data_IF_613246367814
#
_entry.id   IF_613246367814
#
_cell.length_a   1.000
_cell.length_b   1.000
_cell.length_c   1.000
_cell.angle_alpha   90.00
_cell.angle_beta   90.00
_cell.angle_gamma   90.00
#
_symmetry.space_group_name_H-M   'P 1'
#
loop_
_entity.id
_entity.type
_entity.pdbx_description
1 polymer ?
#
# COMPACT_ATOMS: atom_id res chain seq x y z
N UNK A 1 24.92 -21.66 -72.80
CA UNK A 1 23.18 -21.44 -72.34
C UNK A 1 23.30 -20.71 -70.68
N UNK A 2 24.17 -19.42 -70.59
CA UNK A 2 24.36 -19.39 -69.44
C UNK A 2 23.35 -18.48 -68.82
N UNK A 3 22.75 -19.18 -67.37
CA UNK A 3 21.46 -18.69 -66.70
C UNK A 3 22.02 -17.79 -65.72
N UNK A 4 21.42 -16.68 -66.16
CA UNK A 4 21.72 -15.14 -64.91
C UNK A 4 21.17 -15.25 -64.10
N UNK A 5 21.74 -15.44 -62.77
CA UNK A 5 21.04 -15.69 -61.07
C UNK A 5 20.86 -14.33 -60.93
N UNK A 6 20.33 -13.36 -61.35
CA UNK A 6 19.92 -12.13 -60.15
C UNK A 6 20.01 -12.66 -58.75
N UNK A 7 21.35 -11.85 -57.95
CA UNK A 7 20.83 -11.04 -56.87
C UNK A 7 20.01 -10.37 -56.23
N UNK A 8 18.89 -10.18 -56.08
CA UNK A 8 17.96 -9.40 -55.53
C UNK A 8 19.13 -9.57 -53.88
N UNK A 9 19.30 -8.56 -53.75
CA UNK A 9 19.89 -7.50 -52.52
C UNK A 9 18.51 -6.62 -51.71
N UNK A 10 18.25 -7.43 -50.92
CA UNK A 10 17.22 -6.76 -50.16
C UNK A 10 18.06 -5.65 -48.58
N UNK A 11 18.31 -4.41 -49.04
CA UNK A 11 18.66 -4.11 -48.39
C UNK A 11 17.33 -3.24 -47.07
N UNK A 12 17.49 -4.18 -46.45
CA UNK A 12 16.92 -3.67 -45.10
C UNK A 12 17.38 -2.27 -44.91
N UNK A 13 16.72 -1.23 -44.76
CA UNK A 13 16.37 0.37 -43.75
C UNK A 13 15.91 0.14 -42.66
N UNK A 14 16.92 -0.57 -41.85
CA UNK A 14 16.16 -0.01 -40.29
C UNK A 14 15.96 0.90 -39.94
N UNK A 15 15.01 1.78 -40.32
CA UNK A 15 14.51 2.88 -39.66
C UNK A 15 14.53 2.76 -37.94
N UNK A 16 15.75 3.59 -37.72
CA UNK A 16 16.36 3.53 -36.17
C UNK A 16 15.14 5.32 -35.92
N UNK A 17 13.81 5.04 -35.68
CA UNK A 17 13.49 6.13 -35.36
C UNK A 17 14.16 6.54 -33.71
N UNK A 18 14.70 7.41 -33.64
CA UNK A 18 15.41 7.86 -32.85
C UNK A 18 14.55 8.94 -32.41
N UNK A 19 13.70 8.53 -31.35
CA UNK A 19 12.68 9.91 -30.71
C UNK A 19 14.26 10.81 -29.78
N UNK A 20 14.38 11.34 -30.42
CA UNK A 20 15.02 12.96 -30.04
C UNK A 20 14.23 13.76 -28.95
N UNK A 21 13.69 12.45 -28.44
CA UNK A 21 12.91 13.80 -26.97
C UNK A 21 13.98 14.32 -25.88
N UNK A 22 14.27 15.22 -25.96
CA UNK A 22 15.08 15.95 -24.82
C UNK A 22 14.17 16.24 -23.39
N UNK A 23 14.57 15.54 -23.08
CA UNK A 23 14.19 15.90 -21.27
C UNK A 23 14.39 17.41 -21.01
N UNK A 24 13.50 18.74 -20.99
CA UNK A 24 13.73 19.71 -20.39
C UNK A 24 12.76 19.47 -18.87
N UNK A 25 13.52 20.79 -18.37
CA UNK A 25 12.68 21.19 -16.80
C UNK A 25 11.45 22.16 -16.96
N UNK A 26 10.55 21.35 -16.60
CA UNK A 26 8.98 21.95 -17.00
C UNK A 26 9.10 23.30 -15.69
N UNK A 27 9.04 24.54 -16.31
CA UNK A 27 8.90 25.10 -15.57
C UNK A 27 7.80 26.44 -15.77
N UNK A 28 7.04 26.36 -15.25
CA UNK A 28 5.55 27.24 -15.05
C UNK A 28 5.73 27.90 -14.31
N UNK A 29 5.44 29.40 -14.46
CA UNK A 29 5.74 30.70 -13.48
C UNK A 29 4.81 30.34 -12.23
N UNK A 30 3.01 30.05 -12.74
CA UNK A 30 2.54 29.94 -11.28
C UNK A 30 2.73 28.75 -10.71
N UNK A 31 3.08 27.62 -10.89
CA UNK A 31 3.87 26.65 -10.05
C UNK A 31 4.83 27.42 -8.78
N UNK A 32 6.02 27.97 -9.54
CA UNK A 32 6.57 28.67 -9.11
C UNK A 32 5.94 29.49 -8.12
N UNK A 33 5.01 30.37 -8.41
CA UNK A 33 4.38 30.66 -7.49
C UNK A 33 3.76 30.40 -6.43
N UNK A 34 3.07 29.00 -5.95
CA UNK A 34 2.48 28.34 -5.56
C UNK A 34 3.62 27.74 -4.85
N UNK A 35 4.59 27.24 -5.06
CA UNK A 35 5.36 26.52 -4.30
C UNK A 35 6.53 27.43 -3.53
N UNK A 36 6.58 29.22 -3.72
CA UNK A 36 7.02 30.13 -3.58
C UNK A 36 6.11 30.13 -1.66
N UNK A 37 5.32 30.27 -2.27
CA UNK A 37 3.86 31.13 -1.38
C UNK A 37 3.82 29.63 -0.23
N UNK A 38 3.44 28.58 -0.13
CA UNK A 38 3.87 27.37 0.20
C UNK A 38 5.14 27.27 1.32
N UNK A 39 6.38 27.34 0.62
CA UNK A 39 7.13 27.31 1.49
C UNK A 39 7.59 28.42 2.38
N UNK A 40 6.98 29.99 2.11
CA UNK A 40 6.95 31.03 3.18
C UNK A 40 5.51 30.67 3.99
N UNK A 41 4.65 30.48 4.05
CA UNK A 41 3.97 30.13 4.28
C UNK A 41 4.60 28.42 5.66
N UNK A 42 5.29 27.43 4.84
CA UNK A 42 5.33 26.63 5.81
C UNK A 42 6.69 27.31 6.59
N UNK A 43 8.17 28.02 6.47
CA UNK A 43 8.55 29.16 7.37
C UNK A 43 8.21 29.78 8.17
N UNK A 44 7.16 30.78 8.25
CA UNK A 44 6.17 30.87 9.16
C UNK A 44 6.59 30.11 10.43
N UNK A 45 6.88 30.77 11.46
CA UNK A 45 7.31 30.40 12.70
C UNK A 45 6.68 28.94 13.29
N UNK A 46 6.97 28.11 13.03
CA UNK A 46 6.40 26.77 13.59
C UNK A 46 6.13 27.19 14.53
N UNK A 47 4.73 26.89 15.55
CA UNK A 47 4.61 27.02 16.47
C UNK A 47 4.85 25.61 17.22
N UNK A 48 5.70 25.81 18.43
CA UNK A 48 6.28 24.94 18.53
C UNK A 48 5.64 23.47 19.07
N UNK A 49 5.60 22.93 18.40
CA UNK A 49 4.29 21.29 19.14
C UNK A 49 4.70 20.76 20.01
N UNK A 50 4.18 21.52 20.90
CA UNK A 50 4.37 20.95 22.12
C UNK A 50 3.74 19.10 22.13
N UNK A 51 4.15 18.51 21.64
CA UNK A 51 4.02 16.84 22.16
C UNK A 51 3.54 16.62 23.73
N UNK A 52 2.30 16.24 23.90
CA UNK A 52 1.90 15.61 25.49
C UNK A 52 2.50 14.63 25.94
N UNK A 53 3.55 14.46 26.90
CA UNK A 53 4.13 13.37 27.17
C UNK A 53 4.38 13.05 28.43
N UNK A 54 4.03 11.95 28.93
CA UNK A 54 3.58 11.37 30.44
C UNK A 54 4.98 11.11 31.08
N UNK A 55 5.03 11.82 31.91
CA UNK A 55 5.97 11.90 33.07
C UNK A 55 6.12 10.56 33.50
N UNK A 56 7.18 9.62 33.23
CA UNK A 56 7.32 8.71 34.47
C UNK A 56 7.70 8.82 35.43
N UNK A 57 8.33 9.53 36.03
CA UNK A 57 9.63 9.92 37.19
C UNK A 57 8.82 9.55 38.63
N UNK A 58 9.89 8.70 38.92
CA UNK A 58 8.97 8.03 40.58
C UNK A 58 7.74 6.80 40.34
N UNK A 59 7.48 6.77 38.92
CA UNK A 59 6.96 5.38 38.66
C UNK A 59 7.81 4.15 38.75
N UNK A 60 6.82 2.85 38.64
CA UNK A 60 7.88 1.50 38.56
C UNK A 60 7.31 1.16 37.63
N UNK A 61 7.77 1.47 36.21
CA UNK A 61 7.65 1.14 35.00
C UNK A 61 8.55 -0.11 34.28
N UNK A 62 8.26 -1.25 33.68
CA UNK A 62 9.06 -1.82 33.17
C UNK A 62 10.27 -1.41 32.70
N UNK A 63 11.16 -1.78 32.15
CA UNK A 63 12.55 -1.33 31.83
C UNK A 63 12.86 -2.39 30.90
N UNK A 64 12.49 -3.39 30.61
CA UNK A 64 13.13 -4.29 29.75
C UNK A 64 11.87 -4.87 29.00
N UNK A 65 11.92 -5.18 27.82
CA UNK A 65 11.02 -6.64 27.23
C UNK A 65 10.77 -8.10 28.08
N UNK A 66 11.95 -8.01 28.53
CA UNK A 66 11.67 -9.47 29.39
C UNK A 66 10.23 -9.06 30.20
N UNK A 67 10.17 -8.14 31.01
CA UNK A 67 9.15 -7.55 31.98
C UNK A 67 7.86 -8.33 31.48
N UNK A 68 7.98 -8.31 30.15
CA UNK A 68 6.39 -8.54 29.50
C UNK A 68 6.34 -9.97 28.87
N UNK A 69 5.06 -10.45 29.40
CA UNK A 69 4.31 -11.38 28.59
C UNK A 69 4.40 -11.32 26.73
N UNK A 70 5.66 -11.77 26.13
CA UNK A 70 5.62 -11.67 24.84
C UNK A 70 4.80 -13.14 24.25
N UNK A 71 3.83 -12.58 23.32
CA UNK A 71 3.18 -13.65 22.37
C UNK A 71 3.92 -14.01 20.74
N UNK A 72 4.19 -15.15 20.66
CA UNK A 72 4.53 -15.57 19.93
C UNK A 72 4.08 -15.42 18.52
N UNK A 73 4.35 -14.54 17.58
CA UNK A 73 3.68 -13.67 16.66
C UNK A 73 4.82 -13.97 15.20
N UNK A 74 4.22 -13.82 13.88
CA UNK A 74 4.78 -13.58 12.92
C UNK A 74 5.58 -12.04 12.54
N UNK A 75 6.45 -11.97 11.98
CA UNK A 75 7.33 -10.85 11.71
C UNK A 75 5.85 -9.99 11.22
N UNK A 76 6.07 -8.46 11.42
CA UNK A 76 5.41 -7.89 10.96
C UNK A 76 5.31 -7.13 9.13
N UNK A 77 4.40 -7.25 8.46
CA UNK A 77 4.30 -7.69 6.52
C UNK A 77 4.05 -5.68 6.49
N UNK A 78 5.10 -5.41 5.67
CA UNK A 78 4.35 -3.93 5.09
C UNK A 78 3.59 -4.15 4.29
N UNK A 79 2.02 -3.14 4.65
CA UNK A 79 0.63 -2.97 3.64
C UNK A 79 1.39 -2.07 2.45
N UNK A 80 2.53 -1.39 2.63
CA UNK A 80 2.81 -0.49 1.78
C UNK A 80 2.06 0.63 1.66
N UNK A 81 1.72 1.41 0.78
CA UNK A 81 0.88 2.84 0.63
C UNK A 81 -0.60 2.73 0.44
N UNK A 82 -1.13 1.54 1.10
CA UNK A 82 -2.69 1.52 1.11
C UNK A 82 -3.31 1.61 2.12
N UNK A 83 -4.75 1.26 2.06
CA UNK A 83 -6.08 1.89 3.07
C UNK A 83 -6.19 0.18 3.89
N UNK A 84 -5.29 -0.73 3.71
CA UNK A 84 -5.68 -2.30 3.86
C UNK A 84 -4.97 -2.37 5.06
N UNK A 85 -4.58 -1.77 6.69
CA UNK A 85 -4.39 -2.02 7.95
C UNK A 85 -4.93 -3.13 8.07
N UNK A 86 -6.52 -2.43 8.53
CA UNK A 86 -7.73 -3.95 8.74
C UNK A 86 -7.21 -4.96 8.33
N UNK A 87 -6.94 -5.29 7.24
CA UNK A 87 -6.65 -6.84 6.80
C UNK A 87 -5.50 -7.25 7.11
N UNK A 88 -4.58 -7.03 6.98
CA UNK A 88 -2.77 -6.89 7.40
C UNK A 88 -3.28 -6.98 9.37
N UNK A 89 -3.63 -6.36 9.99
CA UNK A 89 -3.52 -6.47 10.89
C UNK A 89 -4.49 -7.92 12.01
N UNK A 90 -5.65 -8.28 10.95
CA UNK A 90 -5.88 -8.90 11.47
C UNK A 90 -6.05 -10.68 11.27
N UNK A 91 -5.44 -10.37 9.68
CA UNK A 91 -4.66 -11.66 9.28
C UNK A 91 -3.36 -11.96 10.11
N UNK A 92 -3.03 -10.68 10.63
CA UNK A 92 -1.16 -11.21 11.24
C UNK A 92 -2.18 -11.61 13.15
N UNK A 93 -2.90 -11.03 13.37
CA UNK A 93 -3.80 -12.05 14.67
C UNK A 93 -4.20 -13.48 14.65
N UNK A 94 -4.69 -13.74 13.51
CA UNK A 94 -5.66 -15.12 13.14
C UNK A 94 -4.13 -16.17 13.28
N UNK A 95 -3.02 -15.81 12.34
CA UNK A 95 -2.26 -16.77 11.97
C UNK A 95 -1.45 -16.61 13.36
N UNK A 96 -1.27 -15.88 14.11
CA UNK A 96 -0.99 -15.74 15.73
C UNK A 96 -1.69 -16.81 16.76
N UNK A 97 -3.17 -16.81 16.54
CA UNK A 97 -4.02 -17.90 17.15
C UNK A 97 -3.93 -19.02 16.61
N UNK A 98 -3.55 -19.39 15.05
CA UNK A 98 -3.64 -20.53 14.61
C UNK A 98 -2.33 -21.37 14.76
N UNK A 99 -1.19 -20.48 15.28
CA UNK A 99 0.24 -20.73 15.95
C UNK A 99 -0.02 -21.16 17.12
N UNK A 100 -0.63 -20.82 17.98
CA UNK A 100 -0.90 -20.87 19.07
C UNK A 100 -1.69 -22.13 19.49
N UNK A 101 -2.55 -22.24 18.84
CA UNK A 101 -3.84 -23.48 18.75
C UNK A 101 -2.93 -24.71 18.34
N UNK A 102 -2.54 -25.01 16.75
CA UNK A 102 -2.55 -25.75 16.28
C UNK A 102 -0.99 -25.59 15.96
N UNK A 103 -0.01 -25.05 16.80
CA UNK A 103 1.33 -24.96 16.59
C UNK A 103 1.94 -25.37 15.64
N UNK A 104 1.52 -24.30 14.23
CA UNK A 104 2.04 -24.52 12.71
C UNK A 104 1.98 -22.96 12.75
N UNK A 105 3.18 -22.72 11.67
CA UNK A 105 2.93 -21.12 11.01
C UNK A 105 2.19 -21.65 9.83
N UNK A 106 1.39 -20.89 9.04
CA UNK A 106 0.63 -20.56 8.16
C UNK A 106 0.52 -19.05 8.08
N UNK A 107 0.63 -18.99 6.71
CA UNK A 107 0.37 -17.69 6.31
C UNK A 107 -0.94 -17.47 5.51
N UNK A 108 -1.70 -16.42 5.71
CA UNK A 108 -2.53 -16.12 5.57
C UNK A 108 -2.75 -14.86 4.22
N UNK A 109 -3.59 -15.07 2.98
CA UNK A 109 -3.70 -14.23 2.35
C UNK A 109 -4.32 -12.72 2.37
N UNK A 110 -3.15 -11.55 2.78
CA UNK A 110 -3.87 -10.15 3.34
C UNK A 110 -4.92 -9.59 1.80
N UNK A 111 -4.37 -9.88 0.70
CA UNK A 111 -4.74 -9.15 -0.27
C UNK A 111 -6.41 -10.15 -0.74
N UNK A 112 -6.07 -11.52 -0.10
CA UNK A 112 -8.01 -11.95 -1.09
C UNK A 112 -8.66 -11.77 -0.46
N UNK A 113 -8.56 -11.64 1.05
CA UNK A 113 -9.61 -10.61 1.68
C UNK A 113 -10.53 -9.32 1.32
N UNK A 114 -8.91 -8.31 0.83
CA UNK A 114 -9.36 -6.92 0.25
C UNK A 114 -9.97 -6.86 -0.78
N UNK A 115 -9.88 -7.93 -1.47
CA UNK A 115 -10.18 -8.25 -3.02
C UNK A 115 -11.58 -7.90 -2.75
N UNK A 116 -12.02 -9.43 -1.99
CA UNK A 116 -13.84 -9.33 -2.36
C UNK A 116 -14.45 -8.47 -1.35
N UNK A 117 -13.92 -8.21 -0.29
CA UNK A 117 -14.54 -6.74 0.76
C UNK A 117 -14.67 -5.51 -0.61
N UNK A 118 -13.76 -5.45 -1.34
CA UNK A 118 -13.74 -4.22 -2.38
C UNK A 118 -15.10 -4.62 -3.33
N UNK A 119 -15.17 -5.94 -3.90
CA UNK A 119 -16.28 -6.37 -4.63
C UNK A 119 -17.82 -6.07 -4.40
N UNK A 120 -17.73 -6.30 -2.67
CA UNK A 120 -18.87 -6.66 -2.06
C UNK A 120 -19.16 -4.59 -1.93
N UNK A 121 -18.35 -4.45 -1.19
CA UNK A 121 -18.42 -2.62 -1.47
C UNK A 121 -19.35 -1.94 -2.43
N UNK A 122 -18.41 -2.67 -3.88
CA UNK A 122 -18.64 -2.11 -5.25
C UNK A 122 -20.19 -2.05 -5.47
N UNK A 123 -20.77 -3.87 -5.32
CA UNK A 123 -21.89 -4.36 -5.21
C UNK A 123 -23.32 -3.58 -4.49
N UNK A 124 -22.87 -3.05 -3.50
CA UNK A 124 -23.34 -2.36 -2.10
C UNK A 124 -23.30 -1.21 -2.86
N UNK A 125 -22.35 -0.65 -2.90
CA UNK A 125 -22.65 0.99 -3.55
C UNK A 125 -23.41 1.22 -5.16
N UNK A 126 -23.41 -0.05 -5.83
CA UNK A 126 -24.01 -0.22 -6.83
C UNK A 126 -25.47 -0.53 -6.84
N UNK A 127 -26.29 -0.92 -5.82
CA UNK A 127 -27.52 -1.72 -5.09
C UNK A 127 -27.78 -0.90 -4.27
N UNK A 128 -27.33 0.07 -4.23
CA UNK A 128 -28.09 1.52 -2.96
C UNK A 128 -27.67 2.91 -3.75
N UNK A 129 -27.39 3.12 -5.22
CA UNK A 129 -27.91 3.75 -6.19
C UNK A 129 -26.21 4.80 -5.85
N UNK A 130 -25.53 4.94 -4.89
CA UNK A 130 -24.48 5.54 -4.82
C UNK A 130 -24.59 5.81 -3.47
N UNK A 131 -25.38 5.56 -2.48
CA UNK A 131 -25.28 6.10 -1.10
C UNK A 131 -24.54 5.39 0.05
N UNK A 132 -24.26 4.12 -0.61
CA UNK A 132 -22.68 3.81 0.62
C UNK A 132 -21.42 4.54 0.09
N UNK A 133 -20.49 4.16 1.18
CA UNK A 133 -19.25 4.58 0.54
C UNK A 133 -18.80 3.55 -0.02
N UNK A 134 -17.80 3.98 -1.17
CA UNK A 134 -16.93 3.11 -1.83
C UNK A 134 -15.71 3.63 -1.68
N UNK A 135 -14.78 3.22 -0.98
CA UNK A 135 -13.55 3.90 -0.32
C UNK A 135 -12.41 2.82 0.01
N UNK A 136 -11.31 3.15 0.49
CA UNK A 136 -10.37 2.49 1.03
C UNK A 136 -10.30 2.37 2.36
N UNK A 137 -10.21 1.30 3.01
CA UNK A 137 -10.41 1.18 4.58
C UNK A 137 -11.49 -0.34 4.87
N UNK A 138 -11.97 -0.75 5.59
CA UNK A 138 -12.61 -1.39 6.15
C UNK A 138 -12.81 -1.44 7.63
N UNK A 139 -13.05 -2.44 7.87
CA UNK A 139 -13.36 -3.33 9.59
C UNK A 139 -12.57 -4.29 9.97
N UNK A 140 -12.21 -4.78 10.93
CA UNK A 140 -11.94 -6.20 11.06
C UNK A 140 -12.99 -7.26 10.93
N UNK A 141 -14.22 -6.90 11.13
CA UNK A 141 -15.17 -7.73 10.85
C UNK A 141 -15.87 -8.34 9.40
N UNK A 142 -14.54 -7.58 8.66
CA UNK A 142 -14.90 -7.32 6.88
C UNK A 142 -13.81 -9.01 6.81
N UNK A 143 -12.84 -9.11 7.27
CA UNK A 143 -11.83 -10.49 7.11
C UNK A 143 -12.82 -11.01 7.34
N UNK A 144 -13.46 -11.39 8.58
CA UNK A 144 -14.05 -12.34 9.11
C UNK A 144 -15.20 -13.01 8.03
N UNK A 145 -15.94 -12.02 7.32
CA UNK A 145 -17.10 -12.03 6.56
C UNK A 145 -16.93 -12.84 4.89
N UNK A 146 -15.48 -11.51 4.87
CA UNK A 146 -15.25 -12.27 3.12
C UNK A 146 -14.26 -13.67 3.53
N UNK A 147 -14.31 -14.08 4.86
CA UNK A 147 -13.59 -15.75 4.98
C UNK A 147 -14.36 -16.65 5.26
N UNK A 148 -15.57 -16.24 5.65
CA UNK A 148 -17.31 -17.13 5.28
C UNK A 148 -17.47 -17.38 4.13
N UNK A 149 -17.44 -16.02 3.44
CA UNK A 149 -18.00 -15.80 2.10
C UNK A 149 -17.36 -16.74 1.19
N UNK A 150 -16.01 -16.62 0.90
CA UNK A 150 -15.42 -16.63 -0.13
C UNK A 150 -13.98 -17.61 0.64
N UNK A 151 -13.77 -17.97 1.33
CA UNK A 151 -12.68 -18.75 2.08
C UNK A 151 -11.28 -17.22 2.20
N UNK A 152 -10.14 -17.94 2.56
CA UNK A 152 -8.88 -17.42 2.51
C UNK A 152 -7.51 -17.85 1.87
#
# INVERSE_FOLDING_TARGET
MIKKIGVLLLISTTIIAQDKGQFESYSNPFYKTIVTESNDYDQKEKEEYKSFKMNFDGKQIPQSLDEFTIIDAANPISQGNTGTCWCFSTTSFYESEIKRIIKRDINLSELYPVYFEYVEKARGYINSRGKTHLGEGSETNAVQRMMELYGI
#
